data_IF_878189666547
#
_entry.id   IF_878189666547
#
_cell.length_a   1.000
_cell.length_b   1.000
_cell.length_c   1.000
_cell.angle_alpha   90.00
_cell.angle_beta   90.00
_cell.angle_gamma   90.00
#
_symmetry.space_group_name_H-M   'P 1'
#
loop_
_entity.id
_entity.type
_entity.pdbx_description
1 polymer ?
#
# COMPACT_ATOMS: atom_id res chain seq x y z
N UNK A 1 -24.32 9.30 11.59
CA UNK A 1 -24.80 8.36 10.73
C UNK A 1 -24.38 7.16 10.80
N UNK A 2 -24.94 5.91 10.60
CA UNK A 2 -24.21 5.01 10.45
C UNK A 2 -24.44 4.25 9.71
N UNK A 3 -23.69 4.27 8.33
CA UNK A 3 -23.72 3.87 7.30
C UNK A 3 -23.87 2.18 7.25
N UNK A 4 -24.78 1.87 7.06
CA UNK A 4 -25.09 0.11 7.18
C UNK A 4 -23.90 -0.47 6.36
N UNK A 5 -23.31 -1.32 6.75
CA UNK A 5 -22.17 -1.94 5.97
C UNK A 5 -22.65 -2.41 4.21
N UNK A 6 -21.88 -1.88 3.50
CA UNK A 6 -22.54 -2.65 2.39
C UNK A 6 -22.57 -3.84 2.02
N UNK A 7 -23.87 -4.01 1.18
CA UNK A 7 -23.74 -5.72 1.08
C UNK A 7 -23.14 -5.84 -0.02
N UNK A 8 -21.87 -6.03 0.49
CA UNK A 8 -20.64 -6.25 -0.27
C UNK A 8 -20.23 -7.56 -0.73
N UNK A 9 -20.98 -8.69 0.09
CA UNK A 9 -21.71 -10.11 -0.60
C UNK A 9 -21.64 -10.31 -2.05
N UNK A 10 -22.62 -9.46 -2.34
CA UNK A 10 -23.19 -10.06 -3.51
C UNK A 10 -22.64 -9.07 -5.10
N UNK A 11 -21.78 -7.80 -4.55
CA UNK A 11 -21.32 -7.11 -5.53
C UNK A 11 -20.12 -6.64 -5.50
N UNK A 12 -18.91 -7.55 -5.06
CA UNK A 12 -17.79 -7.90 -4.74
C UNK A 12 -17.77 -8.43 -5.97
N UNK A 13 -17.63 -7.20 -7.61
CA UNK A 13 -17.77 -8.07 -8.99
C UNK A 13 -16.50 -8.98 -8.97
N UNK A 14 -16.29 -10.11 -8.82
CA UNK A 14 -15.55 -11.01 -9.01
C UNK A 14 -15.45 -10.81 -10.66
N UNK A 15 -14.12 -10.50 -10.93
CA UNK A 15 -14.08 -10.58 -12.65
C UNK A 15 -14.21 -12.21 -13.39
N UNK A 16 -15.10 -12.70 -12.42
CA UNK A 16 -15.05 -14.12 -12.91
C UNK A 16 -16.51 -13.86 -14.04
N UNK A 17 -16.09 -14.75 -15.45
CA UNK A 17 -17.21 -14.17 -16.04
C UNK A 17 -16.43 -13.14 -17.62
N UNK A 18 -15.77 -12.15 -17.17
CA UNK A 18 -15.05 -11.34 -17.75
C UNK A 18 -14.02 -12.01 -18.61
N UNK A 19 -14.22 -11.71 -20.17
CA UNK A 19 -13.12 -12.24 -20.92
C UNK A 19 -12.16 -10.88 -20.70
N UNK A 20 -10.71 -11.42 -21.38
CA UNK A 20 -10.00 -10.33 -20.94
C UNK A 20 -8.79 -11.21 -22.26
N UNK A 21 -7.91 -10.39 -22.83
CA UNK A 21 -6.78 -10.43 -23.43
C UNK A 21 -5.31 -9.49 -23.51
N UNK A 22 -4.11 -10.10 -23.75
CA UNK A 22 -3.23 -9.67 -23.09
C UNK A 22 -2.07 -9.12 -24.35
N UNK A 23 -1.88 -7.64 -24.68
CA UNK A 23 -1.04 -7.28 -25.46
C UNK A 23 0.70 -7.80 -25.27
N UNK A 24 0.61 -8.66 -25.76
CA UNK A 24 2.22 -8.58 -25.94
C UNK A 24 3.17 -7.64 -27.32
N UNK A 25 4.84 -7.98 -26.91
CA UNK A 25 5.42 -7.49 -27.69
C UNK A 25 5.19 -8.65 -29.17
N UNK A 26 4.95 -9.58 -28.97
CA UNK A 26 4.68 -10.14 -30.23
C UNK A 26 3.47 -10.30 -30.81
N UNK A 27 2.34 -9.83 -30.21
CA UNK A 27 1.13 -9.58 -30.51
C UNK A 27 -0.21 -9.81 -29.57
N UNK A 28 -1.54 -10.14 -29.64
CA UNK A 28 -2.30 -10.03 -28.46
C UNK A 28 -2.70 -11.49 -28.61
N UNK A 29 -3.04 -12.30 -27.37
CA UNK A 29 -3.21 -13.98 -26.55
C UNK A 29 -4.77 -13.87 -27.44
N UNK A 30 -5.42 -15.06 -27.25
CA UNK A 30 -6.59 -15.11 -27.62
C UNK A 30 -7.10 -14.86 -26.62
N UNK A 31 -8.87 -14.70 -26.45
CA UNK A 31 -9.42 -14.16 -25.96
C UNK A 31 -9.77 -15.51 -24.47
N UNK A 32 -9.86 -14.82 -23.29
CA UNK A 32 -9.81 -16.10 -22.24
C UNK A 32 -10.34 -15.68 -20.62
N UNK A 33 -11.26 -16.25 -20.35
CA UNK A 33 -12.47 -15.76 -19.57
C UNK A 33 -11.37 -15.79 -17.90
N UNK A 34 -11.57 -14.90 -17.29
CA UNK A 34 -11.25 -14.49 -16.06
C UNK A 34 -12.27 -15.43 -14.97
N UNK A 35 -11.30 -16.57 -14.32
CA UNK A 35 -11.53 -17.37 -13.55
C UNK A 35 -12.12 -17.15 -11.96
N UNK A 36 -11.00 -16.13 -11.79
CA UNK A 36 -11.05 -15.25 -9.88
C UNK A 36 -10.45 -14.03 -10.24
N UNK A 37 -10.92 -13.19 -9.49
CA UNK A 37 -10.15 -11.97 -9.83
C UNK A 37 -10.92 -10.40 -8.84
N UNK A 38 -9.82 -9.70 -8.04
CA UNK A 38 -10.34 -8.17 -7.98
C UNK A 38 -9.67 -7.56 -8.56
N UNK A 39 -10.01 -6.49 -9.60
CA UNK A 39 -9.45 -4.84 -9.97
C UNK A 39 -8.96 -4.50 -8.84
N UNK A 40 -7.55 -3.93 -9.73
CA UNK A 40 -6.67 -3.03 -8.47
C UNK A 40 -7.76 -2.05 -8.92
N UNK A 41 -7.41 -0.90 -7.53
CA UNK A 41 -8.29 0.19 -7.36
C UNK A 41 -9.48 0.40 -6.63
N UNK A 42 -10.45 1.10 -7.05
CA UNK A 42 -11.61 1.62 -5.72
C UNK A 42 -12.20 0.55 -5.54
N UNK A 43 -12.51 -1.11 -5.84
CA UNK A 43 -13.02 -2.05 -5.48
C UNK A 43 -12.49 -2.63 -4.33
N UNK A 44 -11.17 -2.78 -4.77
CA UNK A 44 -9.67 -3.45 -3.89
C UNK A 44 -9.39 -2.50 -2.55
N UNK A 45 -9.73 -1.21 -2.74
CA UNK A 45 -9.53 -0.21 -1.31
C UNK A 45 -10.72 -0.60 -0.71
N UNK A 46 -12.08 -0.60 -0.78
CA UNK A 46 -13.17 -0.89 -0.25
C UNK A 46 -13.26 -1.98 0.44
N UNK A 47 -13.02 -3.13 -0.32
CA UNK A 47 -12.93 -4.29 0.21
C UNK A 47 -11.97 -4.48 1.49
N UNK A 48 -10.26 -3.64 1.19
CA UNK A 48 -9.48 -3.90 2.39
C UNK A 48 -10.09 -2.76 3.43
N UNK A 49 -10.75 -1.31 2.77
CA UNK A 49 -11.18 -0.70 4.18
C UNK A 49 -12.26 -1.73 5.31
N UNK A 50 -13.03 -2.39 4.54
CA UNK A 50 -14.03 -3.58 4.69
C UNK A 50 -13.34 -4.06 5.99
N UNK A 51 -12.31 -4.66 5.49
CA UNK A 51 -11.21 -5.84 6.31
C UNK A 51 -10.94 -5.24 7.60
N UNK A 52 -10.25 -3.52 7.40
CA UNK A 52 -9.67 -3.38 8.56
C UNK A 52 -10.96 -2.55 9.27
N UNK A 53 -11.67 -2.26 8.80
CA UNK A 53 -12.81 -2.18 10.15
C UNK A 53 -13.55 -2.92 10.67
N UNK A 54 -13.56 -4.16 10.38
CA UNK A 54 -14.28 -5.50 10.92
C UNK A 54 -12.83 -5.75 11.67
N UNK A 55 -11.81 -5.87 11.56
CA UNK A 55 -10.43 -6.17 12.69
C UNK A 55 -10.31 -4.57 13.84
N UNK A 56 -11.16 -4.13 13.91
CA UNK A 56 -10.80 -3.04 14.56
C UNK A 56 -10.15 -2.23 14.76
N UNK A 57 -9.75 -2.37 14.04
CA UNK A 57 -8.07 -1.28 14.07
C UNK A 57 -8.30 0.74 14.40
N UNK A 58 -9.83 1.07 13.71
CA UNK A 58 -9.88 2.22 14.19
C UNK A 58 -10.03 2.07 15.37
N UNK A 59 -11.25 1.17 16.47
CA UNK A 59 -10.95 1.57 17.36
C UNK A 59 -10.19 1.21 18.80
N UNK A 60 -8.72 0.71 18.06
CA UNK A 60 -7.82 0.22 18.70
C UNK A 60 -6.88 1.35 19.29
N UNK A 61 -6.73 1.35 20.37
CA UNK A 61 -5.75 2.09 21.35
C UNK A 61 -4.33 2.33 20.82
N UNK A 62 -3.80 0.95 20.01
CA UNK A 62 -2.13 0.57 19.76
C UNK A 62 -2.00 1.56 18.71
N UNK A 63 -0.89 1.64 18.28
CA UNK A 63 -0.62 2.54 17.16
C UNK A 63 0.45 4.17 17.73
N UNK A 64 1.00 4.60 16.55
CA UNK A 64 1.49 5.83 17.10
C UNK A 64 0.99 6.85 17.04
N UNK A 65 1.56 7.56 17.77
CA UNK A 65 0.98 9.24 17.97
C UNK A 65 1.36 9.59 17.13
N UNK A 66 1.12 10.37 16.03
CA UNK A 66 1.37 11.37 15.37
C UNK A 66 0.36 12.42 15.11
N UNK A 67 1.10 14.23 15.51
CA UNK A 67 0.47 15.44 15.79
C UNK A 67 -0.45 15.25 16.52
N UNK A 68 -0.81 14.35 17.62
CA UNK A 68 -1.87 14.54 18.61
C UNK A 68 -2.91 13.11 18.02
N UNK A 69 -3.12 12.55 16.81
CA UNK A 69 -3.69 11.33 16.50
C UNK A 69 -2.99 10.37 16.66
N UNK A 70 -3.81 9.12 16.78
CA UNK A 70 -3.26 7.92 16.99
C UNK A 70 -3.32 7.56 15.63
N UNK A 71 -2.32 6.66 15.14
CA UNK A 71 -2.37 6.20 13.29
C UNK A 71 -1.33 4.51 13.91
N UNK A 72 -2.32 3.65 13.99
CA UNK A 72 -2.06 2.48 13.82
C UNK A 72 -1.98 1.39 12.59
N UNK A 73 -1.92 2.21 10.95
CA UNK A 73 -1.97 2.17 9.74
C UNK A 73 -1.78 2.68 9.10
N UNK A 74 -1.06 2.36 7.68
CA UNK A 74 -1.64 3.14 6.35
C UNK A 74 -1.42 2.16 5.67
N UNK A 75 -2.32 2.92 4.16
CA UNK A 75 -2.55 1.68 3.16
C UNK A 75 -2.25 2.61 1.70
N UNK A 76 -2.28 1.65 1.09
CA UNK A 76 -2.16 2.05 -0.59
C UNK A 76 -2.46 0.76 -1.09
N UNK A 77 -3.36 0.75 -1.88
CA UNK A 77 -3.54 -0.50 -3.00
C UNK A 77 -3.40 -1.40 -1.71
N UNK A 78 -2.97 -2.78 -1.75
CA UNK A 78 -2.35 -3.75 -1.81
C UNK A 78 -1.29 -3.78 -0.63
N UNK A 79 -1.00 -2.81 -0.37
CA UNK A 79 0.61 -2.92 0.58
C UNK A 79 -0.11 -1.88 1.71
N UNK A 80 -0.33 -2.54 2.98
CA UNK A 80 -0.39 -2.56 4.34
C UNK A 80 0.50 -2.08 5.00
N UNK A 81 0.87 -1.32 5.73
CA UNK A 81 1.65 -0.98 6.77
C UNK A 81 0.97 -0.94 7.99
N UNK A 82 1.33 -1.71 9.39
CA UNK A 82 0.84 -1.50 10.53
C UNK A 82 1.61 -0.72 11.41
N UNK A 83 1.32 -0.24 12.55
CA UNK A 83 2.03 0.55 13.58
C UNK A 83 1.86 0.48 14.79
N UNK A 84 2.68 0.05 15.73
CA UNK A 84 2.47 -0.23 16.97
C UNK A 84 3.70 0.44 18.31
N UNK A 85 3.79 1.06 19.33
CA UNK A 85 4.82 1.41 20.15
C UNK A 85 5.41 0.08 20.68
N UNK A 86 4.60 -1.49 20.61
CA UNK A 86 5.31 -1.98 21.40
C UNK A 86 5.30 -3.34 20.38
N UNK A 87 6.30 -4.94 20.72
CA UNK A 87 6.18 -5.68 19.92
C UNK A 87 4.46 -6.72 19.99
N UNK A 88 3.69 -6.74 21.42
CA UNK A 88 2.91 -7.17 22.03
C UNK A 88 1.80 -6.34 20.80
N UNK A 89 1.35 -5.60 20.87
CA UNK A 89 0.67 -4.48 20.21
C UNK A 89 0.64 -4.33 18.82
N UNK A 90 1.51 -4.87 18.33
CA UNK A 90 2.12 -5.21 16.45
C UNK A 90 1.82 -6.47 16.32
N UNK A 91 1.79 -7.48 17.15
CA UNK A 91 1.33 -8.88 16.94
C UNK A 91 0.04 -8.89 17.35
N UNK A 92 -1.07 -8.29 18.23
CA UNK A 92 -2.65 -8.05 18.36
C UNK A 92 -3.50 -7.40 17.02
N UNK A 93 -2.46 -6.36 16.20
CA UNK A 93 -2.94 -6.32 15.29
C UNK A 93 -2.72 -6.93 14.07
N UNK A 94 -1.91 -7.42 13.89
CA UNK A 94 -1.57 -8.42 12.66
C UNK A 94 -2.34 -9.35 12.64
N UNK A 95 -2.85 -10.45 14.11
CA UNK A 95 -3.38 -11.04 13.71
C UNK A 95 -4.89 -11.48 13.99
N UNK A 96 -5.66 -9.53 14.20
CA UNK A 96 -7.03 -9.16 13.79
C UNK A 96 -6.90 -9.33 12.33
N UNK A 97 -5.71 -8.57 12.05
CA UNK A 97 -5.53 -8.29 10.04
C UNK A 97 -6.03 -9.80 9.47
N UNK A 98 -5.20 -10.39 9.94
CA UNK A 98 -5.00 -11.70 9.28
C UNK A 98 -6.31 -12.33 9.42
N UNK A 99 -6.72 -12.68 10.76
CA UNK A 99 -8.43 -13.23 10.90
C UNK A 99 -9.55 -12.80 9.93
N UNK A 100 -9.60 -11.76 9.85
CA UNK A 100 -10.43 -11.16 9.07
C UNK A 100 -10.38 -11.48 7.16
N UNK A 101 -9.01 -11.00 7.26
CA UNK A 101 -8.58 -11.55 5.82
C UNK A 101 -9.22 -12.73 5.29
N UNK A 102 -8.58 -13.60 6.59
CA UNK A 102 -8.92 -15.02 5.83
C UNK A 102 -10.43 -15.70 6.18
N UNK A 103 -11.27 -15.01 6.58
CA UNK A 103 -13.13 -14.79 6.52
C UNK A 103 -13.18 -14.73 5.29
N UNK A 104 -12.78 -13.48 4.72
CA UNK A 104 -13.23 -13.23 3.20
C UNK A 104 -12.17 -14.19 1.88
N UNK A 105 -11.54 -15.32 2.73
CA UNK A 105 -10.82 -15.76 1.81
C UNK A 105 -9.13 -15.44 0.78
N UNK A 106 -8.85 -13.93 1.55
CA UNK A 106 -7.38 -13.64 1.46
C UNK A 106 -6.71 -14.34 2.15
N UNK A 107 -5.42 -14.32 2.06
CA UNK A 107 -4.22 -14.93 2.68
C UNK A 107 -2.77 -13.52 3.32
N UNK A 108 -2.76 -13.58 3.98
CA UNK A 108 -1.95 -12.55 4.29
C UNK A 108 0.00 -13.45 3.38
N UNK A 109 0.51 -12.69 2.49
CA UNK A 109 1.44 -13.45 1.93
C UNK A 109 3.23 -12.98 3.24
N UNK A 110 2.93 -13.87 3.84
CA UNK A 110 4.54 -13.81 5.07
C UNK A 110 5.81 -13.76 4.07
N UNK A 111 6.15 -14.29 3.26
CA UNK A 111 7.10 -14.14 2.61
C UNK A 111 7.47 -12.71 2.03
N UNK A 112 6.72 -11.89 1.68
CA UNK A 112 6.37 -10.60 1.66
C UNK A 112 6.31 -9.43 2.81
N UNK A 113 5.58 -9.90 4.02
CA UNK A 113 5.54 -8.92 4.63
C UNK A 113 7.24 -9.15 5.71
N UNK A 114 7.11 -7.53 5.87
CA UNK A 114 8.57 -7.59 6.52
C UNK A 114 8.51 -6.57 8.13
N UNK A 115 9.59 -6.89 9.29
CA UNK A 115 8.66 -6.17 10.39
C UNK A 115 10.19 -5.18 10.50
N UNK A 116 9.61 -4.06 11.25
CA UNK A 116 10.96 -3.03 11.08
C UNK A 116 10.66 -2.66 12.49
N UNK A 117 11.81 -2.83 13.65
CA UNK A 117 12.01 -1.60 14.25
C UNK A 117 12.87 -0.69 14.98
N UNK A 118 12.82 0.25 15.67
CA UNK A 118 13.97 0.60 16.42
C UNK A 118 14.52 0.40 17.34
N UNK A 119 14.16 -0.83 18.16
CA UNK A 119 14.87 -1.53 18.84
C UNK A 119 15.57 -3.01 18.29
N UNK A 120 16.56 -3.52 18.48
CA UNK A 120 16.40 -5.24 17.98
C UNK A 120 15.67 -6.30 18.19
N UNK A 121 14.83 -6.84 17.60
CA UNK A 121 14.10 -7.78 17.51
C UNK A 121 14.87 -9.21 17.46
N UNK A 122 14.78 -9.83 18.54
CA UNK A 122 15.23 -11.59 17.80
C UNK A 122 15.03 -12.39 17.30
N UNK A 123 13.71 -12.45 17.25
CA UNK A 123 12.53 -13.27 15.92
C UNK A 123 11.22 -12.65 16.17
N UNK A 124 10.59 -12.99 15.28
CA UNK A 124 9.33 -12.85 14.94
C UNK A 124 8.65 -14.08 13.75
N UNK A 125 7.80 -14.48 15.37
CA UNK A 125 6.80 -15.60 14.32
C UNK A 125 5.59 -15.08 14.30
N UNK A 126 4.86 -16.09 13.15
CA UNK A 126 3.28 -16.13 13.02
C UNK A 126 3.08 -17.53 12.55
N UNK A 127 1.96 -18.16 13.09
CA UNK A 127 1.85 -19.23 12.53
C UNK A 127 2.82 -20.43 12.15
N UNK A 128 4.04 -20.36 13.43
CA UNK A 128 5.17 -21.30 12.70
C UNK A 128 6.27 -20.67 12.20
N UNK A 129 5.30 -19.92 11.00
CA UNK A 129 6.43 -18.92 10.19
C UNK A 129 7.31 -17.91 10.80
N UNK A 130 8.46 -17.77 10.31
CA UNK A 130 9.39 -16.80 10.90
C UNK A 130 9.37 -15.72 9.73
N UNK A 131 9.03 -14.54 10.40
CA UNK A 131 9.18 -13.05 9.66
C UNK A 131 10.46 -12.30 9.46
N UNK A 132 10.60 -12.09 7.90
CA UNK A 132 12.35 -11.02 8.55
C UNK A 132 12.17 -9.67 8.33
N UNK A 133 13.00 -9.50 9.46
CA UNK A 133 13.32 -8.29 10.06
C UNK A 133 14.17 -7.70 9.12
N UNK A 134 13.86 -6.70 9.21
CA UNK A 134 14.45 -5.67 8.04
C UNK A 134 14.67 -4.16 8.98
N UNK A 135 15.71 -3.70 8.54
CA UNK A 135 16.30 -2.18 9.05
C UNK A 135 15.53 -0.72 7.86
N UNK A 136 15.54 -1.53 6.72
CA UNK A 136 14.54 -0.43 6.15
C UNK A 136 13.55 -1.11 5.18
N UNK A 137 12.96 -0.06 4.80
CA UNK A 137 11.82 -0.66 3.91
C UNK A 137 11.47 0.22 2.43
N UNK A 138 10.81 0.09 1.27
CA UNK A 138 10.30 0.89 1.06
C UNK A 138 8.81 1.25 0.73
N UNK A 139 8.15 2.05 0.85
CA UNK A 139 6.65 1.89 1.17
C UNK A 139 6.16 3.33 0.47
N UNK A 140 5.65 3.21 -0.69
CA UNK A 140 4.73 3.70 -1.90
C UNK A 140 6.04 5.04 -2.24
N UNK A 141 7.10 4.22 -2.44
CA UNK A 141 8.10 4.89 -3.33
C UNK A 141 8.93 5.70 -2.44
N UNK A 142 8.46 5.82 -0.89
CA UNK A 142 9.63 6.54 0.09
C UNK A 142 10.39 5.46 0.85
N UNK A 143 11.77 5.82 0.79
CA UNK A 143 12.42 4.86 1.87
C UNK A 143 11.89 4.98 3.44
N UNK A 144 11.96 4.20 4.06
CA UNK A 144 11.89 3.90 5.54
C UNK A 144 12.69 3.06 6.34
N UNK A 145 13.30 3.96 7.60
CA UNK A 145 14.80 3.74 8.00
C UNK A 145 14.40 3.48 9.37
N UNK A 146 15.13 2.47 10.45
CA UNK A 146 14.70 2.15 11.73
C UNK A 146 15.28 3.20 12.60
N UNK A 147 16.49 3.76 11.89
CA UNK A 147 17.26 5.05 12.53
C UNK A 147 16.66 6.07 12.68
N UNK A 148 15.42 6.46 12.07
CA UNK A 148 14.66 7.75 12.50
C UNK A 148 15.77 8.71 11.19
N UNK A 149 16.32 8.47 10.57
CA UNK A 149 17.30 9.29 9.74
C UNK A 149 16.87 8.82 8.03
N UNK A 150 15.61 10.41 7.94
CA UNK A 150 15.42 10.79 6.35
C UNK A 150 16.55 11.24 5.43
N UNK A 151 17.62 11.77 6.02
CA UNK A 151 18.90 12.19 5.13
C UNK A 151 18.98 11.14 4.14
N UNK A 152 18.91 10.08 3.95
CA UNK A 152 19.00 9.09 2.92
C UNK A 152 17.79 9.14 1.75
N UNK A 153 16.57 9.23 2.54
CA UNK A 153 15.78 9.87 1.34
C UNK A 153 15.60 10.94 0.80
N UNK A 154 15.92 11.50 1.90
CA UNK A 154 16.21 13.22 0.59
C UNK A 154 17.52 13.20 -0.08
N UNK A 155 18.43 12.54 0.21
CA UNK A 155 19.68 11.99 -0.96
C UNK A 155 18.71 11.80 -2.30
N UNK A 156 18.59 10.51 -2.00
CA UNK A 156 17.66 10.26 -3.07
C UNK A 156 16.66 10.81 -4.09
N UNK A 157 15.67 11.31 -3.51
CA UNK A 157 14.93 11.96 -4.13
C UNK A 157 15.33 13.28 -4.66
N UNK A 158 16.18 14.37 -4.27
CA UNK A 158 16.60 15.22 -5.09
C UNK A 158 17.27 14.83 -5.75
N UNK A 159 18.26 13.81 -6.91
CA UNK A 159 18.51 13.68 -8.24
C UNK A 159 17.57 13.28 -9.14
N UNK A 160 16.47 12.92 -8.34
CA UNK A 160 15.18 12.26 -9.13
C UNK A 160 14.55 13.21 -9.47
N UNK A 161 13.98 14.25 -8.50
CA UNK A 161 13.71 15.33 -9.35
C UNK A 161 14.41 16.32 -10.10
N UNK A 162 15.53 16.50 -9.96
CA UNK A 162 16.74 16.99 -10.57
C UNK A 162 16.71 16.40 -12.56
N UNK A 163 16.39 15.64 -12.68
CA UNK A 163 16.12 14.12 -13.90
C UNK A 163 15.04 14.76 -14.31
N UNK A 164 13.77 14.71 -13.36
CA UNK A 164 12.40 15.09 -14.32
C UNK A 164 12.53 16.41 -14.60
N UNK A 165 13.00 17.28 -13.79
CA UNK A 165 13.12 18.50 -14.42
C UNK A 165 14.08 19.05 -15.34
N UNK A 166 15.10 18.36 -15.47
CA UNK A 166 15.99 18.28 -16.46
C UNK A 166 15.47 18.31 -18.08
N UNK A 167 15.13 16.72 -17.74
CA UNK A 167 14.45 16.46 -19.19
C UNK A 167 12.50 16.96 -19.46
N UNK A 168 12.16 17.69 -18.37
CA UNK A 168 11.05 18.59 -19.10
C UNK A 168 12.03 19.92 -19.44
N UNK A 169 12.87 20.12 -19.29
CA UNK A 169 13.54 21.24 -19.91
C UNK A 169 13.52 21.99 -21.21
N UNK A 170 13.14 21.18 -22.24
CA UNK A 170 12.49 21.46 -22.96
C UNK A 170 11.28 22.22 -23.32
N UNK A 171 10.32 21.31 -22.61
CA UNK A 171 8.95 21.97 -22.38
C UNK A 171 8.70 22.85 -21.72
N UNK A 172 9.49 23.10 -20.74
CA UNK A 172 9.94 24.25 -19.67
C UNK A 172 10.11 25.61 -20.25
N UNK A 173 10.88 25.55 -21.14
CA UNK A 173 11.95 26.98 -22.11
C UNK A 173 11.47 26.91 -23.09
N UNK A 174 10.42 26.03 -23.81
CA UNK A 174 9.63 26.66 -25.00
C UNK A 174 8.71 27.88 -24.90
N UNK A 175 8.85 28.94 -26.16
CA UNK A 175 7.89 30.00 -25.98
C UNK A 175 6.58 29.66 -26.18
N UNK A 176 6.60 28.17 -26.92
CA UNK A 176 4.95 27.92 -27.82
C UNK A 176 4.07 27.34 -26.46
N UNK A 177 4.58 26.95 -25.63
CA UNK A 177 3.55 26.23 -24.64
C UNK A 177 3.19 27.41 -23.36
N UNK A 178 2.05 27.86 -23.39
CA UNK A 178 1.52 28.94 -22.14
C UNK A 178 1.82 29.00 -20.96
N UNK A 179 2.05 29.61 -20.14
CA UNK A 179 2.31 29.28 -18.76
C UNK A 179 1.36 28.66 -18.14
N UNK A 180 0.10 28.44 -18.03
CA UNK A 180 -0.62 27.37 -17.40
C UNK A 180 -0.58 25.92 -17.87
N UNK A 181 -0.40 25.91 -19.07
CA UNK A 181 -0.14 24.47 -19.49
C UNK A 181 1.37 23.59 -18.81
N UNK A 182 2.42 24.65 -18.28
CA UNK A 182 3.61 24.50 -17.83
C UNK A 182 3.59 23.93 -16.72
N UNK A 183 2.39 24.71 -15.92
CA UNK A 183 2.39 24.81 -14.28
C UNK A 183 1.67 23.48 -14.11
N UNK A 184 0.24 23.19 -15.01
CA UNK A 184 -0.15 21.95 -14.78
C UNK A 184 0.71 20.38 -15.30
N UNK A 185 1.75 20.56 -15.98
CA UNK A 185 2.38 19.55 -16.22
C UNK A 185 3.66 19.11 -14.82
N UNK A 186 3.51 20.42 -14.51
CA UNK A 186 4.71 20.22 -13.36
C UNK A 186 3.70 19.28 -11.86
N UNK A 187 2.53 19.38 -11.92
CA UNK A 187 1.46 18.84 -10.89
C UNK A 187 1.30 17.59 -11.35
N UNK A 188 1.49 17.37 -12.38
CA UNK A 188 1.31 15.97 -12.67
C UNK A 188 2.41 14.70 -12.61
N UNK A 189 3.54 15.41 -12.41
CA UNK A 189 4.97 14.84 -12.10
C UNK A 189 5.19 14.45 -10.72
#
# INVERSE_FOLDING_TARGET
MILEPPKIKSDIVSTAGQEATVRTGNGTTDWFQIGKGLCQGCLFNLYTEYIMRNAGLEEAQAGIKIAGRNINHLRYADDTTLMAESEDELKSLLIKVKEETEKVGLKLNIQKTKIMASSPITSWQIDEETMETVTDFIFWGCKITADDDCSHEIKRCLPLGRKVITNLGSILKSRDITLPTKVHQQRSV
#
